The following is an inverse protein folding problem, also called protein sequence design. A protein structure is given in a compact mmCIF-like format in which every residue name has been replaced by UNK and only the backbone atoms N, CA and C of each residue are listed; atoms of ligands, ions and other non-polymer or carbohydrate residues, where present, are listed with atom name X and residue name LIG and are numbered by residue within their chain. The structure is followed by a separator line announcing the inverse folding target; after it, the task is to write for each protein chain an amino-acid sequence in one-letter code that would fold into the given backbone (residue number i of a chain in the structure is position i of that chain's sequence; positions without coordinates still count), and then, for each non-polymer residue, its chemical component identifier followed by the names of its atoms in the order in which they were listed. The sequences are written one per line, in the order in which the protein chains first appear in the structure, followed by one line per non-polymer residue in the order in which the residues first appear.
data_IF_638048826669
#
_entry.id   IF_638048826669
#
_cell.length_a   1.000
_cell.length_b   1.000
_cell.length_c   1.000
_cell.angle_alpha   90.00
_cell.angle_beta   90.00
_cell.angle_gamma   90.00
#
_symmetry.space_group_name_H-M   'P 1'
#
loop_
_entity.id
_entity.type
_entity.pdbx_description
1 polymer ?
#
# COMPACT_ATOMS: atom_id res chain seq x y z
N UNK A 1 -0.73 -25.52 6.22
CA UNK A 1 0.96 -25.43 7.05
C UNK A 1 1.95 -26.05 6.41
N UNK A 2 2.89 -25.39 5.79
CA UNK A 2 4.05 -25.13 4.88
C UNK A 2 4.82 -24.67 5.35
N UNK A 3 5.93 -25.31 6.04
CA UNK A 3 6.89 -24.73 6.65
C UNK A 3 7.84 -24.27 5.24
N UNK A 4 8.20 -22.66 5.83
CA UNK A 4 8.94 -22.04 5.04
C UNK A 4 9.82 -21.41 5.98
N UNK A 5 10.53 -21.77 6.21
CA UNK A 5 12.02 -21.53 7.53
C UNK A 5 13.10 -21.07 6.22
N UNK A 6 12.63 -19.20 5.75
CA UNK A 6 13.44 -19.23 4.80
C UNK A 6 13.23 -17.90 5.43
N UNK A 7 14.29 -16.95 6.11
CA UNK A 7 14.09 -15.68 6.55
C UNK A 7 14.65 -15.04 5.57
N UNK A 8 13.47 -14.58 5.15
CA UNK A 8 13.40 -13.59 3.61
C UNK A 8 13.40 -12.20 4.06
N UNK A 9 14.95 -11.44 3.87
CA UNK A 9 14.98 -10.60 3.82
C UNK A 9 15.01 -9.24 2.76
N UNK A 10 14.57 -8.42 2.13
CA UNK A 10 14.60 -7.76 1.40
C UNK A 10 15.94 -7.63 0.35
N UNK A 11 16.96 -7.82 1.33
CA UNK A 11 18.02 -7.57 0.61
C UNK A 11 18.51 -8.68 0.05
N UNK A 12 18.41 -10.47 1.06
CA UNK A 12 18.06 -11.58 0.53
C UNK A 12 17.33 -11.79 -0.85
N UNK A 13 16.01 -11.43 -0.78
CA UNK A 13 15.59 -11.56 -2.29
C UNK A 13 15.84 -10.63 -3.49
N UNK A 14 16.63 -9.48 -3.08
CA UNK A 14 17.23 -8.52 -4.09
C UNK A 14 18.77 -9.10 -4.30
N UNK A 15 19.22 -9.86 -3.55
CA UNK A 15 21.11 -9.87 -3.52
C UNK A 15 20.98 -10.97 -5.28
N UNK A 16 21.82 -10.38 -5.93
CA UNK A 16 21.91 -10.80 -7.68
C UNK A 16 23.18 -12.15 -7.17
N UNK A 17 22.86 -13.24 -7.21
CA UNK A 17 23.75 -14.34 -7.73
C UNK A 17 24.61 -14.31 -9.31
N UNK A 18 25.66 -15.37 -9.40
CA UNK A 18 26.45 -15.40 -10.92
C UNK A 18 25.05 -16.04 -11.70
N UNK A 19 24.64 -16.72 -12.03
CA UNK A 19 23.68 -16.82 -12.47
C UNK A 19 22.51 -15.56 -13.37
N UNK A 20 22.54 -14.90 -12.09
CA UNK A 20 21.12 -13.28 -12.78
C UNK A 20 22.15 -12.60 -13.21
N UNK A 21 23.42 -12.14 -12.87
CA UNK A 21 24.13 -11.62 -13.59
C UNK A 21 24.80 -12.11 -15.24
N UNK A 22 24.58 -13.27 -15.03
CA UNK A 22 24.89 -14.19 -16.61
C UNK A 22 23.28 -13.96 -17.62
N UNK A 23 22.29 -13.68 -16.92
CA UNK A 23 20.82 -13.87 -17.46
C UNK A 23 21.01 -12.21 -17.85
N UNK A 24 21.25 -11.21 -16.94
CA UNK A 24 20.75 -9.89 -17.06
C UNK A 24 21.92 -9.69 -18.70
N UNK A 25 23.48 -9.92 -18.40
CA UNK A 25 24.37 -10.23 -19.84
C UNK A 25 23.75 -10.53 -20.92
N UNK A 26 23.16 -11.62 -20.78
CA UNK A 26 22.73 -12.24 -22.26
C UNK A 26 21.64 -11.14 -23.04
N UNK A 27 20.84 -10.45 -21.30
CA UNK A 27 19.59 -9.40 -22.32
C UNK A 27 20.19 -8.74 -22.77
N UNK A 28 21.40 -7.83 -22.13
CA UNK A 28 21.94 -6.71 -22.02
C UNK A 28 22.08 -6.83 -23.80
N UNK A 29 23.52 -7.90 -23.73
CA UNK A 29 23.87 -7.93 -25.23
C UNK A 29 23.18 -8.48 -26.50
N UNK A 30 22.07 -9.03 -26.24
CA UNK A 30 20.85 -9.63 -27.44
C UNK A 30 20.69 -11.18 -27.75
N UNK A 31 21.81 -11.37 -26.93
CA UNK A 31 21.99 -13.47 -27.01
C UNK A 31 20.90 -13.58 -26.19
N UNK A 32 19.32 -13.11 -26.05
CA UNK A 32 18.40 -13.08 -25.58
C UNK A 32 17.18 -13.85 -26.20
N UNK A 33 17.20 -14.96 -26.44
CA UNK A 33 15.51 -15.62 -26.78
C UNK A 33 14.59 -15.36 -26.07
N UNK A 34 14.00 -14.33 -26.26
CA UNK A 34 12.52 -13.62 -25.38
C UNK A 34 11.77 -14.73 -25.51
N UNK A 35 11.77 -15.49 -27.04
CA UNK A 35 11.03 -16.57 -27.43
C UNK A 35 11.11 -18.05 -26.74
N UNK A 36 12.12 -18.25 -26.28
CA UNK A 36 12.11 -19.79 -25.70
C UNK A 36 12.50 -19.11 -23.99
N UNK A 37 12.44 -17.85 -23.26
CA UNK A 37 12.13 -17.48 -22.11
C UNK A 37 10.96 -17.60 -21.70
N UNK A 38 10.07 -16.61 -21.76
CA UNK A 38 8.91 -16.37 -22.09
C UNK A 38 7.86 -17.85 -21.76
N UNK A 39 8.08 -19.22 -23.26
CA UNK A 39 7.72 -20.28 -23.10
C UNK A 39 7.81 -20.66 -21.35
N UNK A 40 8.78 -20.40 -21.15
CA UNK A 40 9.01 -20.84 -19.28
C UNK A 40 8.03 -19.64 -18.09
N UNK A 41 7.88 -18.72 -18.67
CA UNK A 41 7.25 -17.78 -17.71
C UNK A 41 5.79 -18.01 -17.71
N UNK A 42 4.96 -18.46 -18.69
CA UNK A 42 3.62 -19.11 -18.63
C UNK A 42 3.40 -20.43 -18.04
N UNK A 43 4.69 -21.19 -17.77
CA UNK A 43 4.62 -22.23 -17.18
C UNK A 43 4.86 -22.19 -15.72
N UNK A 44 5.95 -21.61 -15.33
CA UNK A 44 6.65 -21.54 -14.27
C UNK A 44 7.41 -20.53 -13.15
N UNK A 45 6.08 -19.87 -13.34
CA UNK A 45 6.63 -17.47 -13.62
C UNK A 45 7.09 -17.82 -11.79
N UNK A 46 8.10 -18.14 -12.22
CA UNK A 46 8.91 -16.92 -10.48
C UNK A 46 9.16 -16.05 -10.53
N UNK A 47 8.02 -14.77 -9.52
CA UNK A 47 8.08 -13.50 -9.48
C UNK A 47 8.87 -13.15 -9.17
N UNK A 48 9.53 -13.64 -7.84
CA UNK A 48 10.97 -13.50 -7.35
C UNK A 48 12.09 -13.22 -8.04
N UNK A 49 12.32 -13.91 -9.26
CA UNK A 49 13.50 -13.98 -9.74
C UNK A 49 13.38 -12.61 -10.87
N UNK A 50 12.01 -12.76 -11.48
CA UNK A 50 11.13 -11.23 -12.07
C UNK A 50 11.11 -10.24 -11.96
N UNK A 51 10.98 -10.22 -10.33
CA UNK A 51 10.99 -9.05 -9.83
C UNK A 51 12.21 -8.20 -9.53
N UNK A 52 13.15 -9.72 -9.06
CA UNK A 52 14.16 -9.45 -9.12
C UNK A 52 15.35 -8.66 -10.23
N UNK A 53 15.18 -9.63 -11.01
CA UNK A 53 16.40 -8.75 -12.39
C UNK A 53 15.21 -7.82 -12.98
N UNK A 54 14.18 -7.12 -12.94
CA UNK A 54 13.44 -5.93 -13.33
C UNK A 54 14.11 -5.02 -12.64
N UNK A 55 14.03 -5.27 -11.33
CA UNK A 55 15.00 -3.73 -10.45
C UNK A 55 16.59 -3.33 -10.93
N UNK A 56 17.10 -4.69 -11.37
CA UNK A 56 18.36 -4.93 -11.78
C UNK A 56 18.45 -4.43 -13.10
N UNK A 57 18.12 -4.51 -13.32
CA UNK A 57 18.64 -4.47 -15.09
C UNK A 57 16.99 -3.83 -15.99
N UNK A 58 17.40 -2.30 -16.10
CA UNK A 58 16.37 -1.46 -17.30
C UNK A 58 15.51 -2.04 -18.45
N UNK A 59 16.63 -2.73 -19.30
CA UNK A 59 16.30 -3.67 -20.67
C UNK A 59 15.15 -4.63 -20.38
N UNK A 60 15.71 -5.33 -19.41
CA UNK A 60 14.61 -6.24 -18.97
C UNK A 60 13.09 -6.26 -18.49
N UNK A 61 13.40 -4.65 -17.37
CA UNK A 61 12.25 -4.15 -16.76
C UNK A 61 11.16 -3.54 -18.35
N UNK A 62 11.76 -3.14 -19.48
CA UNK A 62 11.23 -2.55 -20.30
C UNK A 62 10.51 -3.99 -21.36
N UNK A 63 11.24 -4.95 -21.02
CA UNK A 63 10.73 -6.50 -21.87
C UNK A 63 9.18 -6.59 -21.37
N UNK A 64 9.68 -6.99 -19.73
CA UNK A 64 8.00 -7.09 -18.98
C UNK A 64 6.80 -6.03 -18.59
N UNK A 65 7.23 -4.97 -19.71
CA UNK A 65 6.09 -3.93 -19.24
C UNK A 65 5.65 -3.87 -21.05
N UNK A 66 6.00 -4.78 -21.99
CA UNK A 66 5.70 -5.05 -23.56
C UNK A 66 4.16 -5.63 -23.08
N UNK A 67 3.12 -5.30 -23.99
CA UNK A 67 1.79 -5.47 -23.53
C UNK A 67 1.38 -6.68 -24.03
N UNK A 68 1.87 -7.95 -24.74
CA UNK A 68 1.71 -9.16 -25.18
C UNK A 68 2.21 -9.84 -23.33
N UNK A 69 2.99 -9.15 -22.78
CA UNK A 69 2.76 -9.94 -21.32
C UNK A 69 1.53 -9.33 -20.24
N UNK A 70 0.75 -8.29 -20.53
CA UNK A 70 -0.25 -7.95 -19.45
C UNK A 70 -0.68 -8.88 -19.03
N UNK A 71 -1.34 -9.88 -19.81
CA UNK A 71 -2.58 -10.94 -19.49
C UNK A 71 -1.61 -11.98 -18.51
N UNK A 72 -0.60 -11.75 -18.70
CA UNK A 72 0.32 -13.07 -17.49
C UNK A 72 0.44 -12.41 -16.07
N UNK A 73 0.71 -10.50 -16.37
CA UNK A 73 0.91 -10.03 -14.92
C UNK A 73 -0.69 -9.99 -14.20
N UNK A 74 -1.72 -9.60 -15.03
CA UNK A 74 -2.92 -10.05 -15.08
C UNK A 74 -3.69 -10.91 -14.15
N UNK A 75 -3.27 -12.52 -14.28
CA UNK A 75 -3.31 -13.87 -14.40
C UNK A 75 -2.26 -13.44 -12.72
N UNK A 76 -1.11 -13.05 -12.51
CA UNK A 76 -0.51 -13.02 -11.28
C UNK A 76 -1.37 -12.42 -10.47
N UNK A 77 -1.48 -11.56 -10.90
CA UNK A 77 -1.67 -10.23 -9.77
C UNK A 77 -3.13 -11.10 -9.09
N UNK A 78 -4.17 -11.39 -9.88
CA UNK A 78 -5.53 -12.31 -9.34
C UNK A 78 -4.71 -13.35 -8.31
N UNK A 79 -3.71 -14.15 -8.77
CA UNK A 79 -3.20 -15.49 -7.53
C UNK A 79 -2.99 -14.77 -6.90
N UNK A 80 -2.42 -13.30 -6.61
CA UNK A 80 -1.33 -13.09 -5.38
C UNK A 80 -2.95 -12.35 -4.61
N UNK A 81 -3.86 -11.88 -5.02
CA UNK A 81 -4.64 -11.23 -4.16
C UNK A 81 -5.38 -12.67 -3.76
N UNK A 82 -5.53 -13.66 -4.15
CA UNK A 82 -6.10 -14.58 -3.28
C UNK A 82 -5.08 -15.50 -2.19
N UNK A 83 -3.50 -15.07 -2.56
CA UNK A 83 -2.75 -15.64 -1.66
C UNK A 83 -2.06 -14.83 -0.14
N UNK A 84 -2.58 -13.56 -0.53
CA UNK A 84 -2.14 -12.40 0.21
C UNK A 84 -4.23 -12.57 1.08
N UNK A 85 -4.88 -12.49 0.44
CA UNK A 85 -6.31 -12.91 1.33
C UNK A 85 -6.32 -14.24 1.87
N UNK A 86 -5.78 -15.31 1.73
CA UNK A 86 -5.62 -16.55 2.19
C UNK A 86 -6.51 -17.01 3.59
N UNK A 87 -5.81 -16.41 4.42
CA UNK A 87 -6.37 -16.07 6.41
C UNK A 87 -7.66 -15.51 6.36
N UNK A 88 -8.17 -14.33 4.93
CA UNK A 88 -9.80 -14.02 5.29
C UNK A 88 -10.87 -14.86 5.66
N UNK A 89 -11.66 -14.40 5.68
CA UNK A 89 -13.11 -15.15 5.62
C UNK A 89 -13.49 -15.81 4.47
N UNK A 90 -12.90 -15.00 2.93
CA UNK A 90 -13.38 -15.16 1.87
C UNK A 90 -12.08 -14.57 0.79
N UNK A 91 -11.29 -15.42 0.51
CA UNK A 91 -10.16 -15.31 -0.23
C UNK A 91 -10.99 -14.77 -1.20
N UNK A 92 -10.09 -13.67 -2.06
CA UNK A 92 -10.22 -13.31 -3.13
C UNK A 92 -9.46 -12.95 -4.37
N UNK A 93 -9.71 -13.12 -5.40
CA UNK A 93 -8.90 -12.82 -6.58
C UNK A 93 -8.94 -11.76 -6.62
N UNK A 94 -8.11 -10.40 -7.05
CA UNK A 94 -8.12 -9.10 -7.24
C UNK A 94 -8.35 -8.64 -8.92
N UNK A 95 -9.38 -7.87 -9.10
CA UNK A 95 -9.86 -7.68 -10.33
C UNK A 95 -8.48 -7.12 -11.54
N UNK A 96 -8.60 -7.01 -12.77
CA UNK A 96 -7.76 -5.88 -13.51
C UNK A 96 -7.68 -5.17 -12.93
N UNK A 97 -6.51 -4.32 -13.67
CA UNK A 97 -7.05 -2.58 -13.82
C UNK A 97 -6.39 -2.07 -14.89
N UNK A 98 -6.61 -1.27 -15.91
CA UNK A 98 -6.02 -0.92 -16.73
C UNK A 98 -5.26 0.40 -16.63
N UNK A 99 -4.31 -0.03 -15.53
CA UNK A 99 -3.29 0.27 -15.75
C UNK A 99 -2.43 -0.19 -15.70
N UNK A 100 -0.97 -0.21 -14.90
CA UNK A 100 -0.03 -0.98 -15.21
C UNK A 100 0.48 -1.84 -14.34
N UNK A 101 0.13 -3.23 -14.66
CA UNK A 101 -0.17 -4.36 -14.14
C UNK A 101 1.24 -4.67 -13.60
N UNK A 102 1.92 -4.74 -14.01
CA UNK A 102 3.92 -5.15 -13.28
C UNK A 102 3.96 -4.53 -12.42
N UNK A 103 3.52 -2.94 -12.50
CA UNK A 103 4.00 -2.39 -10.96
C UNK A 103 2.80 -2.80 -9.95
N UNK A 104 1.64 -3.37 -10.33
CA UNK A 104 1.02 -3.14 -9.17
C UNK A 104 1.25 -4.73 -8.51
N UNK A 105 1.42 -5.81 -9.28
CA UNK A 105 2.39 -7.28 -9.20
C UNK A 105 3.55 -6.92 -8.77
N UNK A 106 4.08 -6.02 -8.59
CA UNK A 106 5.33 -5.91 -7.70
C UNK A 106 4.78 -5.48 -6.17
N UNK A 107 4.35 -4.44 -5.76
CA UNK A 107 3.93 -3.49 -5.35
C UNK A 107 3.77 -4.60 -4.29
N UNK A 108 2.52 -5.31 -4.54
CA UNK A 108 1.34 -6.24 -3.70
C UNK A 108 2.39 -7.87 -3.86
N UNK A 109 3.29 -8.12 -4.63
CA UNK A 109 4.41 -8.97 -4.20
C UNK A 109 5.36 -8.95 -2.88
N UNK A 110 5.85 -7.29 -2.71
CA UNK A 110 6.76 -7.17 -1.66
C UNK A 110 5.35 -6.48 -0.54
N UNK A 111 4.33 -6.30 -0.22
CA UNK A 111 3.39 -6.03 0.90
C UNK A 111 3.23 -7.68 0.94
N UNK A 112 3.25 -8.79 0.06
CA UNK A 112 3.03 -10.36 0.61
C UNK A 112 4.04 -10.94 1.60
N UNK A 113 5.25 -10.22 1.24
CA UNK A 113 6.45 -10.91 1.85
C UNK A 113 6.56 -9.58 3.40
N UNK A 114 6.01 -8.57 3.44
CA UNK A 114 5.80 -7.57 4.62
C UNK A 114 4.98 -8.55 5.65
N UNK A 115 4.04 -8.96 5.05
CA UNK A 115 3.03 -9.86 5.72
C UNK A 115 3.11 -10.88 6.51
N UNK A 116 4.60 -11.94 6.04
CA UNK A 116 5.44 -13.14 5.98
C UNK A 116 6.14 -13.02 7.33
N UNK A 117 6.56 -11.46 7.17
CA UNK A 117 7.12 -10.94 8.39
C UNK A 117 6.72 -10.97 9.80
N UNK A 118 5.13 -10.31 9.47
CA UNK A 118 4.80 -9.77 10.37
C UNK A 118 4.12 -11.02 11.19
N UNK A 119 3.94 -11.82 10.41
CA UNK A 119 3.24 -13.44 10.90
C UNK A 119 4.56 -13.87 11.60
N UNK A 120 6.07 -13.84 11.73
CA UNK A 120 7.16 -14.04 12.00
C UNK A 120 7.50 -13.00 13.55
N UNK A 121 7.52 -11.90 13.18
CA UNK A 121 7.47 -11.15 14.47
C UNK A 121 6.36 -11.24 15.99
N UNK A 122 5.35 -11.89 15.47
CA UNK A 122 4.24 -11.77 16.51
C UNK A 122 3.57 -10.75 16.68
N UNK A 123 3.45 -9.68 15.71
CA UNK A 123 3.07 -8.72 15.48
C UNK A 123 3.64 -7.37 16.03
N UNK A 124 5.01 -6.70 15.92
CA UNK A 124 5.86 -6.41 16.44
C UNK A 124 5.93 -5.96 14.81
N UNK A 125 6.01 -4.79 14.60
CA UNK A 125 6.82 -4.32 13.53
C UNK A 125 8.21 -4.30 13.50
N UNK A 126 8.89 -5.69 12.46
CA UNK A 126 10.06 -5.35 12.37
C UNK A 126 10.72 -4.63 11.28
N UNK A 127 12.28 -4.62 11.42
CA UNK A 127 12.90 -3.79 10.18
C UNK A 127 12.79 -4.24 8.96
N UNK A 128 12.59 -5.68 8.43
CA UNK A 128 12.09 -5.90 6.88
C UNK A 128 10.86 -6.27 7.00
N UNK A 129 9.71 -6.32 7.95
CA UNK A 129 8.64 -5.60 7.29
C UNK A 129 8.38 -3.88 7.25
N UNK A 130 9.31 -3.04 7.80
CA UNK A 130 9.21 -2.02 7.11
C UNK A 130 9.90 -1.67 5.88
N UNK A 131 10.59 -2.55 5.46
CA UNK A 131 11.68 -2.28 4.17
C UNK A 131 11.05 -2.99 2.92
N UNK A 132 10.44 -3.86 3.12
CA UNK A 132 9.25 -4.69 2.07
C UNK A 132 8.28 -3.58 2.27
N UNK A 133 7.42 -3.59 2.84
CA UNK A 133 6.20 -2.41 2.99
C UNK A 133 6.83 -0.91 2.27
N UNK A 134 8.16 -0.29 2.42
CA UNK A 134 8.71 1.23 2.00
C UNK A 134 9.24 0.73 -0.06
N UNK A 135 9.34 -0.27 0.07
CA UNK A 135 9.85 -0.83 -1.50
C UNK A 135 8.16 -1.56 -2.03
N UNK A 136 7.55 -1.65 -1.47
CA UNK A 136 6.27 -2.24 -2.29
C UNK A 136 5.27 -0.36 -1.94
N UNK A 137 5.34 0.43 -1.40
CA UNK A 137 4.51 1.98 -1.59
C UNK A 137 5.92 2.26 -3.30
N UNK A 138 6.81 2.17 -3.20
CA UNK A 138 7.06 2.86 -4.72
C UNK A 138 6.38 2.31 -5.73
N UNK A 139 6.26 1.08 -5.88
CA UNK A 139 5.10 0.61 -6.71
C UNK A 139 3.42 0.85 -6.68
N UNK A 140 3.05 1.66 -5.59
CA UNK A 140 1.55 1.86 -5.52
C UNK A 140 1.15 0.77 -4.78
N UNK A 141 1.31 0.23 -4.14
CA UNK A 141 0.61 -0.65 -2.85
C UNK A 141 -0.09 -0.11 -2.40
N UNK A 142 -1.61 -0.31 -2.04
CA UNK A 142 -2.89 0.64 -1.39
C UNK A 142 -2.56 -0.08 -0.24
N UNK A 143 -2.02 -1.58 0.14
CA UNK A 143 -2.34 -2.29 1.31
C UNK A 143 -0.89 -1.77 1.99
N UNK A 144 0.20 -1.84 1.28
CA UNK A 144 1.03 -1.15 1.99
C UNK A 144 1.57 0.22 2.42
N UNK A 145 0.70 0.84 1.66
CA UNK A 145 0.29 2.28 2.18
C UNK A 145 -0.04 2.02 3.32
N UNK A 146 -1.40 1.70 3.60
CA UNK A 146 -2.31 1.63 4.86
C UNK A 146 -1.73 0.56 5.81
N UNK A 147 -1.07 0.16 6.18
CA UNK A 147 -0.23 -0.29 6.91
C UNK A 147 1.10 0.28 7.46
N UNK A 148 1.84 0.56 6.56
CA UNK A 148 2.81 1.71 6.56
C UNK A 148 2.12 2.77 7.61
N UNK A 149 0.83 3.14 7.46
CA UNK A 149 -0.09 4.40 8.13
C UNK A 149 -0.14 4.18 9.48
N UNK A 150 -0.69 2.97 9.59
CA UNK A 150 -1.41 2.43 10.88
C UNK A 150 0.04 2.31 11.64
N UNK A 151 1.25 1.28 11.02
CA UNK A 151 2.89 1.51 12.25
C UNK A 151 3.06 3.15 12.33
N UNK A 152 2.58 4.44 11.63
CA UNK A 152 3.11 5.23 12.20
C UNK A 152 2.39 6.43 12.77
N UNK A 153 0.70 5.67 12.65
CA UNK A 153 0.14 6.60 13.85
C UNK A 153 0.42 6.40 15.13
N UNK A 154 0.59 4.76 15.59
CA UNK A 154 0.86 4.15 16.42
C UNK A 154 2.25 4.62 16.61
N UNK A 155 3.33 5.14 16.40
CA UNK A 155 4.58 5.58 16.59
C UNK A 155 4.10 7.20 17.37
N UNK A 156 3.58 7.84 16.54
CA UNK A 156 3.31 9.37 16.51
C UNK A 156 2.40 8.96 18.31
N UNK A 157 1.28 8.05 18.44
CA UNK A 157 0.60 8.29 19.22
C UNK A 157 1.60 7.91 20.92
N UNK A 158 2.54 6.54 20.32
CA UNK A 158 2.99 6.77 21.32
C UNK A 158 4.11 7.92 21.86
N UNK A 159 4.60 9.20 21.23
CA UNK A 159 5.22 9.85 21.16
C UNK A 159 6.63 9.43 20.96
N UNK A 160 7.02 8.63 20.22
CA UNK A 160 8.06 7.94 19.73
C UNK A 160 8.76 8.76 19.08
N UNK A 161 8.60 10.16 18.04
CA UNK A 161 9.39 10.71 17.38
C UNK A 161 8.91 12.35 18.41
N UNK A 162 10.04 13.11 17.53
CA UNK A 162 10.18 14.44 17.61
C UNK A 162 8.83 15.26 17.01
N UNK A 163 8.49 16.48 17.17
CA UNK A 163 7.47 17.28 16.77
C UNK A 163 7.88 17.35 15.40
N UNK A 164 9.15 17.58 14.53
CA UNK A 164 9.80 17.85 13.01
C UNK A 164 9.29 16.65 12.63
N UNK A 165 10.26 15.14 12.86
CA UNK A 165 9.52 14.35 12.55
C UNK A 165 8.39 14.00 11.90
N UNK A 166 7.72 14.28 13.07
CA UNK A 166 6.07 13.60 13.11
C UNK A 166 5.56 14.61 12.21
N UNK A 167 5.97 16.04 11.89
CA UNK A 167 5.36 16.79 10.70
C UNK A 167 5.97 15.99 9.66
N UNK A 168 6.64 15.72 9.55
CA UNK A 168 7.62 15.12 8.51
C UNK A 168 6.63 13.57 7.85
N UNK A 169 6.63 13.23 8.85
CA UNK A 169 6.00 11.70 8.60
C UNK A 169 4.13 11.60 8.69
N UNK A 170 3.56 12.65 8.47
CA UNK A 170 2.17 13.07 8.10
C UNK A 170 2.86 13.95 6.72
N UNK A 171 3.64 14.70 6.40
CA UNK A 171 3.97 14.61 5.37
C UNK A 171 4.14 13.72 4.04
N UNK A 172 4.97 12.46 4.23
CA UNK A 172 4.79 11.64 4.00
C UNK A 172 3.77 10.70 3.33
N UNK A 173 2.92 10.41 4.57
CA UNK A 173 1.61 10.12 4.54
C UNK A 173 0.73 10.82 3.47
N UNK A 174 0.79 11.79 3.30
CA UNK A 174 0.10 12.79 2.74
C UNK A 174 0.76 12.11 1.37
N UNK A 175 1.92 12.52 0.70
CA UNK A 175 2.41 12.17 -0.24
C UNK A 175 2.25 10.90 -0.51
N UNK A 176 2.26 9.79 -0.62
CA UNK A 176 1.66 8.24 -0.52
C UNK A 176 0.19 8.65 -0.76
N UNK A 177 -0.72 8.83 -0.02
CA UNK A 177 -2.28 8.75 -0.28
C UNK A 177 -1.83 9.26 -1.79
N UNK A 178 -1.74 10.76 -2.12
CA UNK A 178 -1.65 11.56 -3.23
C UNK A 178 -1.55 10.75 -4.71
N UNK A 179 -0.05 10.08 -4.51
CA UNK A 179 0.51 9.01 -5.62
C UNK A 179 -0.31 8.00 -6.25
N UNK A 180 -1.25 7.50 -5.83
CA UNK A 180 -2.25 6.63 -5.69
C UNK A 180 -3.32 6.97 -6.03
N UNK A 181 -3.73 8.13 -6.00
CA UNK A 181 -5.28 8.73 -6.18
C UNK A 181 -6.29 8.10 -7.84
N UNK A 182 -5.34 8.51 -8.06
CA UNK A 182 -5.97 8.05 -9.67
C UNK A 182 -6.18 6.55 -10.14
N UNK A 183 -5.59 5.71 -9.10
CA UNK A 183 -5.55 4.30 -9.32
C UNK A 183 -6.21 3.60 -8.45
N UNK A 184 -6.44 4.06 -6.74
CA UNK A 184 -7.56 3.64 -6.24
C UNK A 184 -8.84 5.07 -6.07
N UNK A 185 -8.87 6.02 -6.27
CA UNK A 185 -10.36 6.67 -6.56
C UNK A 185 -9.81 6.96 -5.00
N UNK A 186 -11.51 6.65 -4.98
CA UNK A 186 -12.55 7.19 -3.40
C UNK A 186 -11.71 6.21 -2.52
N UNK A 187 -11.29 5.03 -2.43
CA UNK A 187 -10.54 4.42 -1.65
C UNK A 187 -9.23 5.16 -1.09
N UNK A 188 -8.59 5.57 -1.65
CA UNK A 188 -7.21 6.49 -1.87
C UNK A 188 -7.67 8.29 -1.01
N UNK A 189 -8.84 8.63 -1.62
CA UNK A 189 -9.22 9.88 -1.11
C UNK A 189 -9.83 9.51 0.06
N UNK A 190 -10.26 8.66 0.55
CA UNK A 190 -10.59 8.32 1.61
C UNK A 190 -9.67 7.90 3.18
N UNK A 191 -8.67 7.48 2.50
CA UNK A 191 -7.56 7.47 3.51
C UNK A 191 -6.81 9.06 3.57
N UNK A 192 -6.65 9.74 2.24
CA UNK A 192 -5.95 11.20 2.79
C UNK A 192 -6.46 11.96 3.21
N UNK A 193 -8.28 12.11 3.95
CA UNK A 193 -8.94 12.24 4.65
C UNK A 193 -8.69 12.00 5.79
N UNK A 194 -8.36 11.02 5.95
CA UNK A 194 -8.23 10.32 7.78
C UNK A 194 -6.68 11.07 7.85
N UNK A 195 -5.89 10.83 7.02
CA UNK A 195 -4.14 11.24 7.20
C UNK A 195 -4.76 12.89 7.89
N UNK A 196 -5.01 13.36 6.88
CA UNK A 196 -5.56 15.14 6.98
C UNK A 196 -5.75 15.43 8.46
N UNK A 197 -7.30 14.47 8.54
CA UNK A 197 -7.55 14.33 10.32
C UNK A 197 -6.81 13.87 11.44
N UNK A 198 -6.04 13.25 11.21
CA UNK A 198 -5.30 12.65 11.92
C UNK A 198 -4.02 13.86 12.68
N UNK A 199 -3.12 14.70 11.47
CA UNK A 199 -2.77 15.78 11.42
C UNK A 199 -3.17 17.16 12.31
N UNK A 200 -4.68 16.64 12.06
CA UNK A 200 -5.15 18.15 12.47
C UNK A 200 -5.39 17.88 13.82
N UNK A 201 -5.61 16.71 14.35
CA UNK A 201 -5.66 16.28 15.65
C UNK A 201 -4.42 16.32 16.50
N UNK A 202 -3.05 15.95 15.84
CA UNK A 202 -1.93 16.04 16.10
C UNK A 202 -1.56 17.76 16.13
N UNK A 203 -2.00 18.91 15.14
CA UNK A 203 -1.68 20.15 15.33
C UNK A 203 -2.30 20.33 16.82
N UNK A 204 -3.53 20.36 16.82
CA UNK A 204 -3.91 20.69 18.06
C UNK A 204 -3.54 20.78 18.93
N UNK A 205 -3.26 19.08 19.24
CA UNK A 205 -2.39 19.37 20.85
C UNK A 205 -0.79 19.69 20.92
N UNK A 206 -0.32 19.71 19.83
CA UNK A 206 0.29 21.15 19.48
C UNK A 206 0.62 22.17 19.54
N UNK A 207 -1.08 22.66 19.90
CA UNK A 207 -1.29 24.20 19.92
C UNK A 207 -1.60 25.07 19.25
N UNK A 208 -1.17 24.35 17.67
CA UNK A 208 -1.20 25.25 16.50
C UNK A 208 -2.43 24.82 15.68
N UNK A 209 -3.34 25.92 16.71
CA UNK A 209 -4.88 25.64 15.93
C UNK A 209 -5.49 26.56 14.78
N UNK A 210 -4.28 27.60 14.56
CA UNK A 210 -4.34 28.53 13.53
C UNK A 210 -4.18 27.21 11.84
N UNK A 211 -3.55 26.17 12.30
CA UNK A 211 -3.42 24.89 11.38
C UNK A 211 -4.51 24.26 11.21
N UNK A 212 -5.11 23.79 12.24
CA UNK A 212 -6.55 22.94 12.23
C UNK A 212 -7.20 23.30 11.21
N UNK A 213 -8.06 24.35 10.80
CA UNK A 213 -9.13 24.41 9.98
C UNK A 213 -8.36 24.01 8.63
N UNK A 214 -7.15 24.22 7.95
CA UNK A 214 -6.83 24.09 6.95
C UNK A 214 -6.73 22.60 6.82
N UNK A 215 -5.90 22.03 7.82
CA UNK A 215 -6.27 20.44 7.70
C UNK A 215 -7.72 19.63 7.53
N UNK A 216 -8.94 20.31 8.36
CA UNK A 216 -10.10 19.76 8.24
C UNK A 216 -10.28 19.84 6.88
N UNK A 217 -10.23 21.47 6.23
CA UNK A 217 -10.87 21.69 5.11
C UNK A 217 -10.41 20.40 4.19
N UNK A 218 -9.11 20.35 3.92
CA UNK A 218 -8.69 19.42 3.02
C UNK A 218 -9.16 17.89 3.26
N UNK A 219 -9.22 17.80 4.28
CA UNK A 219 -9.85 16.38 4.74
C UNK A 219 -11.62 16.52 4.28
N UNK A 220 -12.33 17.26 3.94
CA UNK A 220 -13.55 17.07 3.87
C UNK A 220 -13.59 17.57 2.30
N UNK A 221 -12.63 18.18 1.62
CA UNK A 221 -12.47 18.15 0.14
C UNK A 221 -12.43 16.56 -0.37
N UNK A 222 -11.48 15.65 0.11
CA UNK A 222 -11.28 14.77 -0.25
C UNK A 222 -12.20 13.49 0.15
N UNK A 223 -13.17 13.93 1.35
CA UNK A 223 -14.05 13.25 1.20
C UNK A 223 -15.32 13.51 0.21
N UNK A 224 -15.81 14.71 -0.14
CA UNK A 224 -16.03 14.90 -1.21
C UNK A 224 -15.51 14.14 -3.17
N UNK A 225 -14.60 14.44 -2.57
CA UNK A 225 -13.73 13.97 -4.24
C UNK A 225 -13.90 11.89 -4.22
N UNK A 226 -14.10 11.54 -3.19
CA UNK A 226 -14.37 10.28 -2.46
C UNK A 226 -15.82 9.82 -3.46
N UNK A 227 -16.54 10.57 -2.72
CA UNK A 227 -17.91 10.47 -3.44
C UNK A 227 -18.31 10.49 -5.01
N UNK A 228 -17.55 11.35 -5.55
CA UNK A 228 -17.39 11.65 -6.96
C UNK A 228 -16.89 10.40 -7.85
N UNK A 229 -16.03 9.71 -7.04
CA UNK A 229 -15.44 8.75 -8.02
C UNK A 229 -15.60 7.59 -7.66
N UNK A 230 -16.88 7.07 -6.83
CA UNK A 230 -17.17 5.96 -6.09
C UNK A 230 -17.81 4.71 -7.40
N UNK A 231 -18.06 5.32 -8.26
CA UNK A 231 -18.89 4.47 -9.29
C UNK A 231 -17.48 4.11 -10.23
N UNK A 232 -16.55 4.98 -10.71
CA UNK A 232 -15.57 4.75 -11.18
C UNK A 232 -14.38 3.90 -10.18
N UNK A 233 -14.51 3.45 -9.05
CA UNK A 233 -13.22 3.07 -8.05
C UNK A 233 -13.95 1.46 -7.73
N UNK A 234 -15.28 0.85 -8.34
CA UNK A 234 -15.59 -0.75 -7.65
C UNK A 234 -14.27 -1.43 -7.80
N UNK A 235 -14.02 -1.44 -8.86
CA UNK A 235 -12.82 -2.94 -8.93
C UNK A 235 -11.38 -2.57 -7.75
N UNK A 236 -11.09 -1.10 -7.87
CA UNK A 236 -10.16 -0.52 -6.70
C UNK A 236 -11.00 -1.04 -5.40
N UNK A 237 -11.95 -0.15 -5.16
CA UNK A 237 -12.39 -0.57 -3.45
C UNK A 237 -12.44 -2.03 -3.23
N UNK A 238 -13.04 -3.03 -4.11
CA UNK A 238 -13.05 -4.20 -4.21
C UNK A 238 -11.85 -5.14 -3.78
N UNK A 239 -10.22 -4.78 -4.88
CA UNK A 239 -9.19 -5.08 -4.30
C UNK A 239 -9.00 -4.50 -2.95
N UNK A 240 -8.54 -2.74 -2.90
CA UNK A 240 -7.86 -2.20 -1.73
C UNK A 240 -7.97 -2.90 -0.31
N UNK A 241 -9.91 -3.28 -0.29
CA UNK A 241 -10.64 -3.52 0.83
C UNK A 241 -10.61 -5.19 1.18
N UNK A 242 -9.82 -5.90 -0.17
CA UNK A 242 -10.24 -7.53 0.64
C UNK A 242 -11.65 -7.88 0.43
N UNK A 243 -12.43 -7.18 -0.67
CA UNK A 243 -13.94 -6.88 -0.96
C UNK A 243 -14.68 -6.49 0.21
N UNK A 244 -14.47 -6.37 1.26
CA UNK A 244 -15.20 -5.65 2.19
C UNK A 244 -16.05 -4.46 2.20
N UNK A 245 -15.74 -3.58 1.18
CA UNK A 245 -16.07 -2.34 0.85
C UNK A 245 -15.00 -1.04 1.29
N UNK A 246 -16.00 0.04 1.11
CA UNK A 246 -14.75 1.37 1.00
C UNK A 246 -14.68 1.92 2.49
N UNK A 247 -15.22 1.40 3.59
CA UNK A 247 -15.55 1.80 5.38
C UNK A 247 -13.99 1.31 5.60
N UNK A 248 -13.20 0.50 4.64
CA UNK A 248 -12.02 -0.36 4.91
C UNK A 248 -10.92 0.53 5.04
N UNK A 249 -11.25 1.91 4.18
CA UNK A 249 -9.89 2.90 3.66
C UNK A 249 -9.60 3.12 4.77
N UNK A 250 -10.36 3.87 5.88
CA UNK A 250 -9.80 4.56 7.31
C UNK A 250 -10.04 3.67 9.00
N UNK A 251 -9.56 4.27 9.95
CA UNK A 251 -9.83 3.55 11.10
C UNK A 251 -11.22 3.48 11.46
N UNK A 252 -11.91 4.89 11.04
CA UNK A 252 -13.51 4.93 11.83
C UNK A 252 -14.21 4.25 11.02
N UNK A 253 -14.22 3.21 9.94
CA UNK A 253 -15.11 2.52 9.25
C UNK A 253 -16.33 3.53 8.91
N UNK A 254 -15.84 4.44 8.30
CA UNK A 254 -16.61 6.09 7.91
C UNK A 254 -16.90 5.81 6.45
N UNK A 255 -17.93 6.00 5.59
CA UNK A 255 -18.16 6.39 4.45
C UNK A 255 -18.52 7.90 4.53
N UNK A 256 -17.99 8.62 3.12
CA UNK A 256 -17.97 10.21 2.96
C UNK A 256 -18.91 10.64 3.24
N UNK A 257 -20.00 10.66 3.54
CA UNK A 257 -20.93 11.48 4.03
C UNK A 257 -20.71 11.22 5.67
N UNK A 258 -20.93 10.18 6.32
CA UNK A 258 -20.73 9.88 7.45
C UNK A 258 -19.11 10.89 8.11
N UNK A 259 -17.96 10.60 7.52
CA UNK A 259 -17.35 11.32 7.59
C UNK A 259 -17.00 13.09 7.38
N UNK A 260 -17.81 13.56 6.98
CA UNK A 260 -18.18 14.80 6.50
C UNK A 260 -18.72 15.17 7.60
N UNK A 261 -20.00 14.83 7.89
CA UNK A 261 -20.71 14.78 9.38
C UNK A 261 -19.68 14.59 10.81
N UNK A 262 -18.75 13.82 11.02
CA UNK A 262 -17.83 13.36 11.90
C UNK A 262 -16.89 14.66 11.88
N UNK A 263 -16.58 14.78 10.28
CA UNK A 263 -15.57 16.09 10.96
C UNK A 263 -16.24 17.71 10.95
N UNK A 264 -17.36 18.01 10.46
CA UNK A 264 -18.04 19.20 11.05
C UNK A 264 -18.10 19.26 12.94
N UNK A 265 -18.94 17.70 13.06
CA UNK A 265 -19.23 17.76 14.21
C UNK A 265 -18.12 18.16 15.09
N UNK A 266 -16.92 17.08 15.32
CA UNK A 266 -15.70 17.82 15.58
C UNK A 266 -14.93 18.91 15.07
N UNK A 267 -15.45 19.93 14.61
CA UNK A 267 -14.83 21.46 14.70
C UNK A 267 -15.41 22.61 15.12
N UNK A 268 -16.49 22.09 15.39
CA UNK A 268 -17.87 23.13 15.93
C UNK A 268 -17.56 22.79 17.75
N UNK A 269 -17.26 21.29 18.12
CA UNK A 269 -17.11 21.45 19.08
C UNK A 269 -15.48 21.00 19.97
N UNK A 270 -15.46 22.84 20.65
CA UNK A 270 -14.05 22.58 21.26
C UNK A 270 -14.25 21.66 22.51
N UNK A 271 -13.56 20.95 22.50
CA UNK A 271 -12.59 20.19 23.81
C UNK A 271 -12.21 20.71 24.66
N UNK A 272 -13.43 20.89 25.49
CA UNK A 272 -13.63 20.97 26.80
C UNK A 272 -13.18 19.91 27.24
N UNK A 273 -12.31 19.09 27.62
CA UNK A 273 -11.83 17.85 28.51
C UNK A 273 -11.48 16.87 27.54
N UNK A 274 -10.34 15.79 28.29
CA UNK A 274 -9.49 15.08 27.88
C UNK A 274 -9.93 13.66 28.02
N UNK A 275 -10.87 13.76 26.96
CA UNK A 275 -11.96 11.94 26.72
C UNK A 275 -11.70 12.15 25.43
N UNK A 276 -10.59 10.93 24.92
CA UNK A 276 -10.52 10.47 24.11
C UNK A 276 -11.57 9.69 24.33
N UNK A 277 -12.42 8.98 23.15
CA UNK A 277 -13.32 7.56 22.75
C UNK A 277 -12.56 6.40 23.25
N UNK A 278 -13.88 5.55 24.39
CA UNK A 278 -12.75 4.37 24.97
C UNK A 278 -12.91 3.52 23.80
N UNK A 279 -13.14 3.56 22.82
CA UNK A 279 -13.15 2.53 21.88
C UNK A 279 -11.85 2.17 21.65
N UNK A 280 -10.90 2.37 22.06
CA UNK A 280 -9.04 2.56 22.16
C UNK A 280 -8.43 1.60 23.17
N UNK A 281 -9.08 1.13 23.82
CA UNK A 281 -9.10 0.76 24.99
C UNK A 281 -9.24 -1.10 24.56
N UNK A 282 -8.17 -1.38 24.02
CA UNK A 282 -8.07 -3.26 23.93
C UNK A 282 -6.17 -3.32 23.14
#
# INVERSE_FOLDING_TARGET
MYQFNRIFTLDNLLKLNSADYLFITRVNSGFYSEKDYLKKFKVDCDLNFIVKIAKASKKFEEICRQEQYNDCWNEQYQILGNLISINSEKPISFNTHDSDCFDLLRGELFFYYSQLELIKSKKDFSLDERLFLQEAIQYKSVHAIQRYHAYLNQQIESNVFSSAETAAYFGDMIKNCKSILELYGSYAYLMLAETYYNYAQWLRAQGKEDLVPVMVKAALTCCMAADDFSEASVFSIHNASFGKGLEESNSLKLMPDSFIKFLTDWIQHEPNDNSLPESRKL
#
